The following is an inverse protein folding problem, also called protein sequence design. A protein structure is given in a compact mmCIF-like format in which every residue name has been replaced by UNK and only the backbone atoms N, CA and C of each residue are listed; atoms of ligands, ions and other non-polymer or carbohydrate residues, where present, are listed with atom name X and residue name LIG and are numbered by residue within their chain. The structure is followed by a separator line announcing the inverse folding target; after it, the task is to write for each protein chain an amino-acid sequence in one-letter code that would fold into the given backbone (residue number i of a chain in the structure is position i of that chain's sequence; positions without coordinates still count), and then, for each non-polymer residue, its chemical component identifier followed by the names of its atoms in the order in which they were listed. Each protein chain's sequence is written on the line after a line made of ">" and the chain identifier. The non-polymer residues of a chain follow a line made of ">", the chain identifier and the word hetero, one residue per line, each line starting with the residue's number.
data_IF_288065675792
#
_entry.id   IF_288065675792
#
_cell.length_a   1.000
_cell.length_b   1.000
_cell.length_c   1.000
_cell.angle_alpha   90.00
_cell.angle_beta   90.00
_cell.angle_gamma   90.00
#
_symmetry.space_group_name_H-M   'P 1'
#
loop_
_entity.id
_entity.type
_entity.pdbx_description
1 polymer ?
#
# COMPACT_ATOMS: atom_id res chain seq x y z
N UNK A 1 16.61 2.53 4.67
CA UNK A 1 15.92 3.92 5.31
C UNK A 1 15.57 3.28 6.51
N UNK A 2 15.21 4.57 7.63
CA UNK A 2 14.15 4.36 8.64
C UNK A 2 12.82 4.19 8.32
N UNK A 3 12.44 3.40 8.81
CA UNK A 3 10.90 3.21 8.59
C UNK A 3 10.05 5.18 8.59
N UNK A 4 10.39 5.67 9.34
CA UNK A 4 9.96 7.04 9.46
C UNK A 4 10.02 7.62 8.40
N UNK A 5 11.29 7.85 7.43
CA UNK A 5 11.73 8.62 6.31
C UNK A 5 10.81 8.06 5.08
N UNK A 6 10.22 6.72 5.44
CA UNK A 6 9.26 6.25 4.19
C UNK A 6 8.13 7.11 4.57
N UNK A 7 8.07 6.28 5.62
CA UNK A 7 6.28 7.32 6.29
C UNK A 7 5.94 8.51 5.71
N UNK A 8 7.36 9.13 6.23
CA UNK A 8 7.29 10.54 5.87
C UNK A 8 6.95 10.67 4.05
N UNK A 9 7.34 10.38 3.75
CA UNK A 9 7.86 10.22 2.15
C UNK A 9 6.12 9.96 1.37
N UNK A 10 5.69 8.81 1.69
CA UNK A 10 4.95 7.77 1.44
C UNK A 10 3.32 9.22 1.89
N UNK A 11 3.37 9.79 3.53
CA UNK A 11 2.38 10.76 3.61
C UNK A 11 2.28 12.05 2.63
N UNK A 12 3.67 12.33 2.31
CA UNK A 12 4.02 13.54 1.27
C UNK A 12 3.14 12.71 0.04
N UNK A 13 3.35 11.67 -0.67
CA UNK A 13 3.51 11.09 -2.15
C UNK A 13 1.73 10.92 -2.20
N UNK A 14 1.12 10.54 -0.86
CA UNK A 14 -0.32 10.12 -1.69
C UNK A 14 -1.35 11.73 -0.78
N UNK A 15 -0.86 12.78 -0.62
CA UNK A 15 -1.65 13.75 -0.05
C UNK A 15 -2.41 13.13 1.46
N UNK A 16 -2.02 14.47 2.68
CA UNK A 16 -2.60 14.50 3.62
C UNK A 16 -3.92 14.64 3.86
N UNK A 17 -4.67 13.07 2.99
CA UNK A 17 -5.85 13.28 2.86
C UNK A 17 -6.43 11.95 4.05
N UNK A 18 -7.86 11.57 4.56
CA UNK A 18 -8.05 11.08 5.87
C UNK A 18 -8.06 9.52 4.92
N UNK A 19 -8.08 9.49 3.43
CA UNK A 19 -8.33 8.08 2.78
C UNK A 19 -6.47 7.77 2.69
N UNK A 20 -5.76 8.61 2.22
CA UNK A 20 -4.60 8.09 2.27
C UNK A 20 -3.77 7.85 3.37
N UNK A 21 -4.49 7.96 4.69
CA UNK A 21 -3.84 7.96 6.18
C UNK A 21 -4.50 6.56 6.18
N UNK A 22 -5.85 6.09 6.40
CA UNK A 22 -5.98 4.82 6.56
C UNK A 22 -5.64 3.67 5.49
N UNK A 23 -4.95 4.22 4.46
CA UNK A 23 -4.66 2.73 3.69
C UNK A 23 -3.27 2.89 3.96
N UNK A 24 -2.59 3.61 4.35
CA UNK A 24 -1.14 3.86 4.75
C UNK A 24 -1.12 2.89 6.40
N UNK A 25 -2.14 3.38 6.82
CA UNK A 25 -2.10 2.48 8.29
C UNK A 25 -2.45 0.94 8.24
N UNK A 26 -3.23 0.95 7.40
CA UNK A 26 -3.83 -1.22 6.70
C UNK A 26 -2.54 -1.38 6.31
N UNK A 27 -1.41 -0.54 5.39
CA UNK A 27 -0.50 -1.21 4.07
C UNK A 27 0.96 -1.03 5.64
N UNK A 28 0.71 -0.20 6.33
CA UNK A 28 1.88 -0.36 7.32
C UNK A 28 1.36 -0.08 8.96
N UNK A 29 1.35 -1.32 9.32
CA UNK A 29 1.19 -1.11 10.85
C UNK A 29 2.47 -0.83 11.79
N UNK A 30 1.79 -0.48 12.83
CA UNK A 30 3.33 0.13 13.80
C UNK A 30 4.32 -0.73 14.34
N UNK A 31 5.43 -0.20 14.44
CA UNK A 31 6.41 -1.21 14.73
C UNK A 31 6.92 -1.65 13.74
N UNK A 32 6.23 -2.59 12.79
CA UNK A 32 6.68 -3.52 11.77
C UNK A 32 8.32 -2.70 11.10
N UNK A 33 9.32 -3.53 10.78
CA UNK A 33 10.39 -3.36 9.53
C UNK A 33 10.24 -3.87 8.86
N UNK A 34 10.10 -3.23 7.25
CA UNK A 34 9.59 -3.87 6.00
C UNK A 34 10.66 -3.91 5.41
N UNK A 35 11.54 -4.95 4.63
CA UNK A 35 12.23 -4.88 3.84
C UNK A 35 11.60 -4.97 2.31
N UNK A 36 12.29 -4.59 1.28
CA UNK A 36 12.26 -4.38 -0.03
C UNK A 36 11.22 -6.07 -0.72
N UNK A 37 11.68 -7.05 -0.31
CA UNK A 37 11.34 -8.42 -0.89
C UNK A 37 9.44 -8.61 0.09
N UNK A 38 9.88 -7.83 1.47
CA UNK A 38 8.13 -8.08 1.93
C UNK A 38 7.27 -7.02 1.60
N UNK A 39 7.38 -6.12 0.85
CA UNK A 39 6.67 -5.06 0.11
C UNK A 39 6.12 -5.67 -1.08
N UNK A 40 7.49 -6.34 -1.93
CA UNK A 40 7.20 -6.67 -3.03
C UNK A 40 6.50 -8.53 -2.90
N UNK A 41 6.46 -8.65 -1.98
CA UNK A 41 5.59 -9.92 -1.97
C UNK A 41 3.92 -9.50 -1.16
N UNK A 42 3.99 -8.43 -0.43
CA UNK A 42 2.62 -7.72 -0.62
C UNK A 42 2.06 -6.80 -1.62
N UNK A 43 2.79 -6.37 -2.29
CA UNK A 43 2.69 -6.04 -3.71
C UNK A 43 1.51 -7.25 -4.49
N UNK A 44 2.31 -8.65 -4.57
CA UNK A 44 2.00 -9.81 -5.60
C UNK A 44 0.17 -10.33 -4.82
N UNK A 45 0.07 -9.94 -3.19
CA UNK A 45 -0.77 -10.51 -3.03
C UNK A 45 -2.06 -9.65 -3.15
N UNK A 46 -1.88 -8.12 -3.31
CA UNK A 46 -2.95 -7.20 -3.26
C UNK A 46 -2.60 -6.97 -4.85
N UNK A 47 -2.17 -7.93 -6.17
CA UNK A 47 -2.37 -7.48 -7.24
C UNK A 47 -3.62 -9.13 -7.28
N UNK A 48 -3.18 -10.19 -6.40
CA UNK A 48 -3.73 -11.33 -6.73
C UNK A 48 -5.66 -11.17 -6.09
N UNK A 49 -5.17 -10.37 -5.49
CA UNK A 49 -7.04 -9.90 -4.76
C UNK A 49 -7.61 -9.17 -5.49
N UNK A 50 -6.71 -8.06 -6.65
CA UNK A 50 -7.21 -7.08 -7.26
C UNK A 50 -8.10 -7.95 -8.65
N UNK A 51 -7.37 -8.73 -9.09
CA UNK A 51 -8.37 -9.84 -9.91
C UNK A 51 -9.14 -10.91 -9.23
N UNK A 52 -9.16 -11.08 -8.65
CA UNK A 52 -10.14 -11.44 -7.78
C UNK A 52 -11.79 -10.71 -7.11
N UNK A 53 -11.21 -9.48 -7.01
CA UNK A 53 -12.44 -8.33 -6.57
C UNK A 53 -13.09 -7.92 -8.36
N UNK A 54 -12.08 -7.95 -9.15
CA UNK A 54 -12.74 -7.49 -10.37
C UNK A 54 -12.93 -8.79 -11.36
N UNK A 55 -13.06 -10.00 -10.76
CA UNK A 55 -13.85 -11.09 -11.04
C UNK A 55 -15.34 -11.26 -10.36
N UNK A 56 -14.85 -11.39 -9.02
CA UNK A 56 -16.10 -11.04 -8.50
C UNK A 56 -17.01 -9.78 -8.98
N UNK A 57 -16.53 -8.81 -9.30
CA UNK A 57 -17.33 -7.70 -9.35
C UNK A 57 -17.21 -6.74 -8.36
N UNK A 58 -16.96 -6.77 -7.49
CA UNK A 58 -16.39 -5.60 -6.18
C UNK A 58 -15.74 -4.85 -6.57
N UNK A 59 -16.74 -3.27 -7.01
CA UNK A 59 -15.88 -2.69 -7.77
C UNK A 59 -15.45 -1.54 -6.18
N UNK A 60 -15.90 -1.62 -4.79
CA UNK A 60 -15.39 -1.19 -4.14
C UNK A 60 -14.22 -1.75 -3.50
N UNK A 61 -14.41 -3.22 -3.55
CA UNK A 61 -12.66 -3.56 -2.96
C UNK A 61 -11.73 -3.64 -3.40
N UNK A 62 -12.54 -3.58 -4.80
CA UNK A 62 -11.35 -2.86 -6.36
C UNK A 62 -10.50 -2.04 -6.32
N UNK A 63 -11.56 -1.08 -5.79
CA UNK A 63 -10.97 0.73 -5.46
C UNK A 63 -9.83 0.51 -4.21
N UNK A 64 -10.19 0.09 -3.46
CA UNK A 64 -9.19 0.03 -1.76
C UNK A 64 -8.45 -0.61 -2.21
N UNK A 65 -7.77 -2.14 -3.09
CA UNK A 65 -7.18 -2.79 -3.32
C UNK A 65 -5.95 -1.95 -4.31
N UNK A 66 -6.50 -1.54 -5.40
CA UNK A 66 -5.58 -0.89 -6.46
C UNK A 66 -4.89 0.56 -5.81
N UNK A 67 -5.60 1.20 -4.60
CA UNK A 67 -5.17 2.25 -3.95
C UNK A 67 -3.99 1.62 -3.32
N UNK A 68 -4.02 0.40 -2.45
CA UNK A 68 -2.75 -0.46 -1.45
C UNK A 68 -1.81 -0.57 -2.24
N UNK A 69 -2.04 -1.11 -3.82
CA UNK A 69 -1.05 -1.36 -5.09
C UNK A 69 -0.23 -0.06 -5.27
N UNK A 70 -0.67 0.72 -5.26
CA UNK A 70 -0.07 2.23 -5.49
C UNK A 70 0.77 2.70 -4.42
N UNK A 71 -0.02 2.63 -3.47
CA UNK A 71 1.19 2.89 -2.11
C UNK A 71 2.17 1.99 -1.96
N UNK A 72 2.06 0.73 -1.90
CA UNK A 72 2.78 0.01 -1.59
C UNK A 72 4.49 -0.51 -2.77
N UNK A 73 3.70 0.27 -4.35
CA UNK A 73 4.78 0.43 -5.33
C UNK A 73 5.47 1.54 -5.08
N UNK A 74 4.88 2.36 -4.41
CA UNK A 74 5.25 3.67 -4.54
C UNK A 74 6.60 3.84 -3.57
N UNK A 75 6.09 2.18 -2.37
CA UNK A 75 7.11 2.49 -1.16
C UNK A 75 8.20 1.51 -1.50
N UNK A 76 8.26 0.47 -2.58
CA UNK A 76 8.64 0.00 -3.30
C UNK A 76 9.90 0.72 -3.72
N UNK A 77 9.18 1.64 -4.80
CA UNK A 77 10.59 2.59 -5.71
C UNK A 77 11.17 3.58 -4.77
N UNK A 78 10.88 3.92 -3.47
CA UNK A 78 12.05 4.76 -2.25
C UNK A 78 12.81 3.93 -1.88
N UNK A 79 12.78 2.63 -1.85
CA UNK A 79 13.61 1.60 -1.43
C UNK A 79 14.96 1.07 -2.28
#
# INVERSE_FOLDING_TARGET
>A
MKKNEIMARLTAAIGGSEAGDAVLKEVFADGETFSKEDLEMKLKALNALSEQYQKDGDETMLDLTNQKIEVVQKAIDLL
#
